data_IF_844521413014
#
_entry.id   IF_844521413014
#
_cell.length_a   1.000
_cell.length_b   1.000
_cell.length_c   1.000
_cell.angle_alpha   90.00
_cell.angle_beta   90.00
_cell.angle_gamma   90.00
#
_symmetry.space_group_name_H-M   'P 1'
#
loop_
_entity.id
_entity.type
_entity.pdbx_description
1 polymer ?
#
# COMPACT_ATOMS: atom_id res chain seq x y z
N UNK A 1 -3.82 11.57 13.25
CA UNK A 1 -4.42 10.91 12.95
C UNK A 1 -4.36 9.50 13.92
N UNK A 2 -5.67 9.00 14.36
CA UNK A 2 -5.35 7.80 15.11
C UNK A 2 -6.76 6.64 14.30
N UNK A 3 -6.18 5.21 14.12
CA UNK A 3 -7.39 4.63 13.54
C UNK A 3 -7.42 3.37 14.26
N UNK A 4 -8.41 2.69 14.61
CA UNK A 4 -8.57 1.26 15.29
C UNK A 4 -9.03 0.09 13.90
N UNK A 5 -8.55 -0.96 14.08
CA UNK A 5 -8.30 -1.65 12.89
C UNK A 5 -9.59 -2.83 13.89
N UNK A 6 -9.79 -2.87 14.92
CA UNK A 6 -10.69 -4.22 15.68
C UNK A 6 -11.62 -4.65 15.32
N UNK A 7 -12.50 -3.60 14.69
CA UNK A 7 -13.65 -3.74 13.81
C UNK A 7 -13.46 -4.11 12.16
N UNK A 8 -12.66 -4.16 12.16
CA UNK A 8 -11.99 -4.70 10.31
C UNK A 8 -11.36 -6.27 10.58
N UNK A 9 -12.11 -6.68 9.26
CA UNK A 9 -10.85 -8.22 8.99
C UNK A 9 -9.26 -7.82 8.48
N UNK A 10 -8.66 -8.33 9.14
CA UNK A 10 -6.77 -8.11 9.17
C UNK A 10 -6.34 -7.03 10.08
N UNK A 11 -5.21 -7.29 9.47
CA UNK A 11 -4.08 -6.13 10.81
C UNK A 11 -3.69 -5.46 9.93
N UNK A 12 -3.51 -3.90 9.73
CA UNK A 12 -2.35 -2.89 9.53
C UNK A 12 -1.02 -3.50 9.27
N UNK A 13 -0.38 -3.91 8.18
CA UNK A 13 0.93 -4.00 8.16
C UNK A 13 1.84 -2.48 7.49
N UNK A 14 2.62 -2.55 6.13
CA UNK A 14 3.01 -2.22 5.80
C UNK A 14 2.66 -0.76 4.96
N UNK A 15 2.87 0.40 5.06
CA UNK A 15 2.34 1.16 4.48
C UNK A 15 2.98 2.85 3.77
N UNK A 16 2.02 3.31 3.00
CA UNK A 16 2.73 4.55 2.41
C UNK A 16 1.45 5.72 2.43
N UNK A 17 1.77 7.02 2.27
CA UNK A 17 0.83 8.20 2.03
C UNK A 17 0.74 8.46 0.71
N UNK A 18 0.00 9.18 0.01
CA UNK A 18 -0.63 10.04 -1.08
C UNK A 18 -0.35 11.19 -0.40
N UNK A 19 0.07 12.24 -1.94
CA UNK A 19 -0.24 13.79 -2.04
C UNK A 19 -1.03 14.43 -1.29
N UNK A 20 -2.76 13.70 -1.18
CA UNK A 20 -3.49 14.30 -0.76
C UNK A 20 -3.14 14.50 1.38
N UNK A 21 -2.57 13.56 1.78
CA UNK A 21 -2.02 13.05 3.04
C UNK A 21 -2.75 11.78 3.62
N UNK A 22 -3.83 11.05 2.99
CA UNK A 22 -4.22 10.02 2.99
C UNK A 22 -3.04 8.87 3.36
N UNK A 23 -3.29 8.12 4.53
CA UNK A 23 -2.32 6.55 5.10
C UNK A 23 -2.83 5.72 4.55
N UNK A 24 -2.25 5.43 3.11
CA UNK A 24 -2.81 3.74 2.81
C UNK A 24 -1.80 2.80 3.53
N UNK A 25 -2.57 1.33 3.60
CA UNK A 25 -1.75 0.46 4.28
C UNK A 25 -2.22 -1.22 4.14
N UNK A 26 -1.53 -1.78 3.80
CA UNK A 26 -1.64 -3.58 3.41
C UNK A 26 -2.32 -3.93 4.69
N UNK A 27 -3.44 -4.69 4.27
CA UNK A 27 -4.32 -5.24 5.68
C UNK A 27 -4.24 -6.62 5.27
N UNK A 28 -3.61 -7.29 6.15
CA UNK A 28 -3.05 -9.15 6.45
C UNK A 28 -4.05 -9.01 6.98
N UNK A 29 -4.30 -10.68 6.42
CA UNK A 29 -5.60 -11.73 6.69
C UNK A 29 -6.72 -10.69 6.05
N UNK A 30 -7.01 -9.31 5.69
CA UNK A 30 -7.73 -8.68 5.67
C UNK A 30 -8.28 -8.06 3.87
N UNK A 31 -7.45 -8.95 2.89
CA UNK A 31 -7.57 -9.39 1.53
C UNK A 31 -7.76 -7.88 1.19
N UNK A 32 -6.87 -6.97 1.64
CA UNK A 32 -6.79 -5.62 1.15
C UNK A 32 -5.80 -4.53 1.28
N UNK A 33 -5.60 -3.23 0.28
CA UNK A 33 -5.54 -2.23 0.66
C UNK A 33 -6.48 -1.23 1.51
N UNK A 34 -6.39 -0.52 2.22
CA UNK A 34 -7.28 0.72 2.91
C UNK A 34 -6.52 2.06 2.90
N UNK A 35 -7.14 3.01 1.85
CA UNK A 35 -6.79 4.47 2.48
C UNK A 35 -7.44 5.44 3.50
N UNK A 36 -7.09 5.40 4.48
CA UNK A 36 -7.62 6.54 5.38
C UNK A 36 -7.33 8.05 5.53
N UNK A 37 -8.05 8.80 5.52
CA UNK A 37 -8.13 10.16 5.52
C UNK A 37 -7.16 11.12 6.70
N UNK A 38 -6.61 12.20 7.04
CA UNK A 38 -6.10 13.16 8.34
C UNK A 38 -7.01 12.82 9.38
N UNK A 39 -8.57 12.64 8.93
CA UNK A 39 -9.73 12.54 10.03
C UNK A 39 -9.80 11.14 10.32
N UNK A 40 -8.73 9.97 10.22
CA UNK A 40 -9.40 9.09 10.78
C UNK A 40 -10.16 8.26 9.89
N UNK A 41 -11.19 8.75 8.70
CA UNK A 41 -11.75 8.11 8.20
C UNK A 41 -11.42 7.26 7.17
N UNK A 42 -11.69 6.01 6.85
CA UNK A 42 -11.28 5.08 5.41
C UNK A 42 -12.05 6.00 4.56
N UNK A 43 -11.82 5.70 3.45
CA UNK A 43 -12.03 6.49 2.07
C UNK A 43 -11.71 5.99 1.18
N UNK A 44 -11.04 4.97 0.91
CA UNK A 44 -11.11 3.44 -0.14
C UNK A 44 -10.87 2.26 0.54
N UNK A 45 -10.98 1.23 -0.21
CA UNK A 45 -10.95 -0.22 0.15
C UNK A 45 -10.44 -0.58 -1.04
N UNK A 46 -9.44 -1.08 -1.43
CA UNK A 46 -9.00 -1.80 -2.65
C UNK A 46 -9.17 -3.48 -2.10
N UNK A 47 -9.90 -4.38 -2.87
CA UNK A 47 -9.62 -5.29 -2.42
C UNK A 47 -8.85 -6.35 -3.39
N UNK A 48 -8.24 -7.32 -2.64
CA UNK A 48 -6.83 -7.91 -3.50
C UNK A 48 -7.57 -9.00 -3.66
N UNK A 49 -7.07 -9.87 -4.84
CA UNK A 49 -6.56 -12.13 -4.96
C UNK A 49 -5.83 -12.16 -3.81
N UNK A 50 -5.11 -11.69 -2.83
CA UNK A 50 -4.43 -12.09 -1.42
C UNK A 50 -4.66 -11.98 -0.21
N UNK A 51 -5.00 -13.15 0.42
CA UNK A 51 -5.28 -12.82 1.78
C UNK A 51 -3.87 -11.98 2.60
N UNK A 52 -2.50 -12.45 2.57
CA UNK A 52 -1.39 -11.91 2.63
C UNK A 52 -1.05 -10.88 2.76
N UNK A 53 -1.52 -9.27 1.96
CA UNK A 53 -0.53 -8.52 1.97
C UNK A 53 0.28 -7.60 2.78
N UNK A 54 1.20 -7.30 2.36
CA UNK A 54 2.45 -7.35 3.21
C UNK A 54 3.04 -5.39 3.47
N UNK A 55 3.13 -5.10 2.03
CA UNK A 55 3.21 -3.49 1.71
C UNK A 55 2.68 -3.42 0.79
N UNK A 56 2.79 -1.43 0.59
CA UNK A 56 2.23 -1.03 -0.50
C UNK A 56 2.91 0.61 -0.58
N UNK A 57 3.52 0.64 -1.70
CA UNK A 57 4.27 2.16 -2.36
C UNK A 57 3.87 2.50 -3.76
N UNK A 58 3.67 3.64 -3.55
CA UNK A 58 3.05 4.03 -4.93
C UNK A 58 4.51 4.11 -5.60
N UNK A 59 4.60 3.82 -7.71
CA UNK A 59 5.52 3.57 -8.11
C UNK A 59 5.74 4.48 -9.79
N UNK A 60 6.02 3.79 -10.61
CA UNK A 60 6.12 4.67 -11.98
C UNK A 60 6.32 5.80 -11.82
N UNK A 61 6.77 6.50 -12.99
CA UNK A 61 7.28 7.82 -13.04
C UNK A 61 5.91 9.28 -12.65
N UNK A 62 5.15 8.93 -12.83
CA UNK A 62 3.85 9.86 -12.24
C UNK A 62 3.35 9.48 -10.91
N UNK A 63 4.07 7.92 -10.14
CA UNK A 63 3.36 7.98 -8.67
C UNK A 63 1.70 7.35 -8.89
N UNK A 64 1.56 6.94 -9.86
CA UNK A 64 -0.01 6.74 -9.68
C UNK A 64 -0.39 5.26 -10.10
N UNK A 65 0.74 4.71 -9.75
CA UNK A 65 0.47 2.93 -9.58
C UNK A 65 0.76 2.61 -8.06
N UNK A 66 -0.11 2.28 -7.10
CA UNK A 66 -0.12 1.56 -5.90
C UNK A 66 1.02 -0.08 -6.16
N UNK A 67 1.75 -0.31 -5.72
CA UNK A 67 2.35 -1.90 -6.01
C UNK A 67 2.51 -2.35 -4.73
N UNK A 68 2.15 -3.65 -4.47
CA UNK A 68 1.52 -4.36 -3.23
C UNK A 68 2.21 -5.69 -3.12
N UNK A 69 2.90 -5.54 -2.00
CA UNK A 69 3.62 -7.29 -1.69
C UNK A 69 3.01 -8.09 -1.05
N UNK A 70 3.04 -8.81 -1.20
CA UNK A 70 2.45 -10.14 -0.27
C UNK A 70 3.49 -11.28 0.33
N UNK A 71 2.48 -12.36 0.87
CA UNK A 71 3.63 -13.14 1.90
C UNK A 71 2.40 -14.92 1.47
N UNK A 72 3.48 -15.85 0.67
CA UNK A 72 2.43 -17.35 0.93
C UNK A 72 3.19 -17.89 1.76
N UNK A 73 3.77 -17.84 2.74
CA UNK A 73 4.30 -18.42 3.36
C UNK A 73 3.21 -18.82 4.97
N UNK A 74 2.27 -18.27 4.94
CA UNK A 74 1.03 -18.65 6.14
C UNK A 74 -0.11 -19.47 5.01
N UNK A 75 0.04 -19.51 3.49
CA UNK A 75 -0.97 -20.39 3.13
C UNK A 75 -0.53 -21.93 2.96
N UNK A 76 -1.31 -23.22 3.47
CA UNK A 76 -1.54 -24.26 3.50
C UNK A 76 -1.99 -24.27 1.60
N UNK A 77 -1.55 -25.70 1.33
CA UNK A 77 -1.72 -26.43 -0.08
C UNK A 77 -2.54 -26.18 -0.77
N UNK A 78 -3.63 -25.78 -0.50
CA UNK A 78 -4.98 -25.25 -1.15
C UNK A 78 -5.20 -23.91 -1.07
N UNK A 79 -4.91 -23.27 -0.05
CA UNK A 79 -4.55 -21.64 -0.39
C UNK A 79 -3.48 -21.48 -1.12
N UNK A 80 -2.72 -21.90 -1.47
CA UNK A 80 -1.71 -21.72 -2.67
C UNK A 80 -1.93 -21.49 -3.64
N UNK A 81 -3.47 -23.14 -3.89
CA UNK A 81 -3.82 -22.93 -5.41
C UNK A 81 -5.03 -22.23 -5.40
N UNK A 82 -5.52 -21.75 -4.28
CA UNK A 82 -6.83 -20.91 -4.73
C UNK A 82 -6.20 -19.51 -4.72
N UNK A 83 -4.78 -19.00 -4.54
CA UNK A 83 -4.72 -17.42 -4.49
C UNK A 83 -3.12 -17.56 -5.14
N UNK A 84 -3.01 -18.01 -6.16
CA UNK A 84 -1.47 -18.61 -7.04
C UNK A 84 -1.24 -17.18 -7.30
N UNK A 85 -1.86 -15.68 -7.17
CA UNK A 85 -1.16 -14.67 -6.98
C UNK A 85 -0.02 -14.23 -5.63
N UNK A 86 -0.07 -15.44 -4.82
CA UNK A 86 0.33 -15.06 -3.15
C UNK A 86 2.13 -15.00 -3.46
N UNK A 87 2.34 -14.10 -2.65
CA UNK A 87 4.16 -14.25 -2.58
C UNK A 87 4.54 -13.21 -3.77
N UNK A 88 3.59 -12.67 -4.75
CA UNK A 88 4.41 -11.92 -5.95
C UNK A 88 4.03 -10.71 -5.56
N UNK A 89 5.13 -9.47 -6.15
CA UNK A 89 4.57 -8.00 -6.12
C UNK A 89 2.89 -8.19 -7.35
N UNK A 90 1.79 -7.12 -6.75
CA UNK A 90 0.92 -6.72 -7.71
C UNK A 90 0.51 -5.17 -7.80
N UNK A 91 0.26 -4.81 -9.00
CA UNK A 91 0.28 -3.66 -9.57
C UNK A 91 -0.75 -3.40 -9.92
N UNK A 92 -1.36 -2.44 -9.21
CA UNK A 92 -2.73 -1.76 -8.57
C UNK A 92 -2.90 -0.75 -9.67
N UNK A 93 -3.75 -0.05 -10.94
CA UNK A 93 -3.89 1.02 -11.48
C UNK A 93 -5.02 1.73 -11.15
N UNK A 94 -5.33 2.94 -11.51
CA UNK A 94 -6.57 3.59 -11.49
C UNK A 94 -7.07 4.20 -10.33
N UNK A 95 -6.57 4.24 -9.13
CA UNK A 95 -6.79 4.47 -8.29
C UNK A 95 -7.14 6.10 -8.06
N UNK A 96 -6.60 6.83 -8.80
CA UNK A 96 -7.20 8.21 -8.90
C UNK A 96 -6.61 9.82 -7.89
N UNK A 97 -5.57 8.78 -7.32
CA UNK A 97 -4.32 9.59 -6.65
C UNK A 97 -3.35 9.63 -7.15
N UNK A 98 -1.99 10.09 -6.26
CA UNK A 98 -0.76 9.36 -6.80
C UNK A 98 0.40 10.07 -5.57
N UNK A 99 1.17 9.24 -5.32
CA UNK A 99 2.12 8.77 -4.21
C UNK A 99 3.36 10.20 -3.94
N UNK A 100 4.41 10.14 -2.55
CA UNK A 100 5.20 11.04 -2.42
C UNK A 100 6.46 10.42 -3.33
N UNK A 101 7.90 10.99 -3.45
CA UNK A 101 8.84 10.88 -4.25
C UNK A 101 9.47 9.99 -2.27
N UNK A 102 10.01 8.79 -2.90
CA UNK A 102 10.55 8.31 -1.57
C UNK A 102 11.88 9.19 -1.48
N UNK A 103 11.62 9.21 0.19
CA UNK A 103 13.31 10.06 0.33
C UNK A 103 14.44 9.13 0.60
N UNK A 104 15.59 9.70 0.30
CA UNK A 104 16.85 8.99 -0.15
C UNK A 104 17.45 9.25 1.08
N UNK A 105 18.01 7.98 1.72
CA UNK A 105 18.84 8.27 2.74
C UNK A 105 20.32 8.97 2.28
N UNK A 106 20.54 9.95 3.09
CA UNK A 106 21.88 11.14 2.56
C UNK A 106 21.72 11.87 2.18
N UNK A 107 20.42 12.37 1.65
CA UNK A 107 20.29 13.36 0.97
C UNK A 107 21.25 14.59 1.54
N UNK A 108 21.32 15.81 1.47
CA UNK A 108 21.23 16.68 1.81
C UNK A 108 20.62 17.40 2.12
N UNK A 109 20.57 18.29 3.70
CA UNK A 109 19.27 19.14 3.73
C UNK A 109 19.07 20.31 3.43
N UNK A 110 18.30 20.43 2.54
CA UNK A 110 18.58 21.36 1.44
C UNK A 110 18.13 21.66 0.03
N UNK A 111 17.58 20.67 -0.66
CA UNK A 111 17.25 20.03 -2.02
C UNK A 111 15.61 20.42 -1.70
N UNK A 112 15.29 21.84 -2.19
CA UNK A 112 14.11 21.71 -2.74
C UNK A 112 13.49 21.12 -3.64
N UNK A 113 12.36 20.38 -3.42
CA UNK A 113 12.08 19.32 -4.28
C UNK A 113 11.80 19.72 -5.74
N UNK A 114 12.08 21.21 -6.17
CA UNK A 114 12.01 21.51 -7.58
C UNK A 114 13.16 20.99 -8.47
N UNK A 115 12.89 19.81 -8.65
CA UNK A 115 13.78 19.50 -10.18
C UNK A 115 13.72 17.72 -10.21
N UNK A 116 13.45 17.15 -9.68
CA UNK A 116 13.67 15.82 -10.11
C UNK A 116 12.66 15.40 -11.51
N UNK A 117 13.66 15.87 -12.64
CA UNK A 117 13.43 15.47 -14.40
C UNK A 117 14.16 14.03 -14.50
N UNK A 118 13.87 13.43 -15.38
CA UNK A 118 14.64 12.02 -15.40
C UNK A 118 15.86 11.74 -15.36
#
# INVERSE_FOLDING_TARGET
MFLSTDDMLGRADGATVDKDGNYWCAMVEGWAVIAVDPGGKIVERIELPDEFPTMCTFGDPNLDVLYVTSSRMRLNEQGRESQPLSGNVLAVKGIGTRGLAAWKFGAPSGVSSAGLQP
#
